data_IF_620221675885
#
_entry.id   IF_620221675885
#
_cell.length_a   1.000
_cell.length_b   1.000
_cell.length_c   1.000
_cell.angle_alpha   90.00
_cell.angle_beta   90.00
_cell.angle_gamma   90.00
#
_symmetry.space_group_name_H-M   'P 1'
#
loop_
_entity.id
_entity.type
_entity.pdbx_description
1 polymer ?
#
# COMPACT_ATOMS: atom_id res chain seq x y z
N UNK A 1 -40.64 18.00 -26.66
CA UNK A 1 -40.03 17.61 -24.98
C UNK A 1 -39.07 17.85 -24.75
N UNK A 2 -38.22 19.42 -24.62
CA UNK A 2 -37.50 19.78 -24.04
C UNK A 2 -36.36 19.77 -22.91
N UNK A 3 -35.45 18.99 -23.26
CA UNK A 3 -34.76 18.22 -21.81
C UNK A 3 -33.30 19.09 -21.79
N UNK A 4 -34.01 19.79 -20.47
CA UNK A 4 -33.17 20.70 -19.60
C UNK A 4 -31.96 20.31 -19.25
N UNK A 5 -31.08 20.61 -19.75
CA UNK A 5 -29.46 19.74 -19.32
C UNK A 5 -29.29 20.41 -18.22
N UNK A 6 -28.80 19.42 -16.84
CA UNK A 6 -28.39 20.47 -15.91
C UNK A 6 -26.59 21.02 -15.79
N UNK A 7 -26.22 22.00 -16.36
CA UNK A 7 -24.77 22.54 -16.12
C UNK A 7 -24.28 22.46 -14.55
N UNK A 8 -23.25 22.15 -14.38
CA UNK A 8 -22.71 22.05 -13.29
C UNK A 8 -22.63 23.14 -12.24
N UNK A 9 -22.20 24.17 -13.42
CA UNK A 9 -22.81 25.83 -12.90
C UNK A 9 -23.84 26.50 -12.11
N UNK A 10 -25.06 25.39 -12.72
CA UNK A 10 -26.36 25.32 -11.79
C UNK A 10 -26.73 24.63 -10.93
N UNK A 11 -25.77 23.52 -10.55
CA UNK A 11 -25.92 22.85 -9.27
C UNK A 11 -25.15 23.22 -8.44
N UNK A 12 -23.89 24.35 -8.25
CA UNK A 12 -23.75 24.95 -7.04
C UNK A 12 -24.46 26.14 -7.11
N UNK A 13 -25.24 27.08 -7.43
CA UNK A 13 -25.84 27.69 -7.83
C UNK A 13 -27.46 27.29 -6.89
N UNK A 14 -27.77 26.42 -6.75
CA UNK A 14 -29.08 25.88 -6.01
C UNK A 14 -28.71 25.26 -4.59
N UNK A 15 -27.33 25.13 -4.72
CA UNK A 15 -27.10 24.62 -2.78
C UNK A 15 -26.59 25.90 -2.21
N UNK A 16 -26.42 27.22 -2.73
CA UNK A 16 -26.20 28.47 -1.63
C UNK A 16 -27.49 29.08 -1.81
N UNK A 17 -28.71 28.53 -1.88
CA UNK A 17 -30.02 29.31 -1.99
C UNK A 17 -30.80 28.99 -0.66
N UNK A 18 -30.49 28.01 0.03
CA UNK A 18 -31.41 26.77 0.74
C UNK A 18 -31.05 27.21 2.70
N UNK A 19 -30.73 28.47 3.02
CA UNK A 19 -30.78 28.62 4.19
C UNK A 19 -31.41 27.74 5.19
N UNK A 20 -31.12 26.48 5.48
CA UNK A 20 -31.83 25.79 6.56
C UNK A 20 -30.81 25.44 7.48
N UNK A 21 -30.62 26.59 8.57
CA UNK A 21 -30.08 26.09 10.03
C UNK A 21 -30.51 24.53 10.63
N UNK A 22 -30.36 23.55 9.94
CA UNK A 22 -30.05 22.59 10.34
C UNK A 22 -28.70 22.03 11.24
N UNK A 23 -29.12 21.94 12.40
CA UNK A 23 -27.65 21.46 13.27
C UNK A 23 -27.13 19.72 12.51
N UNK A 24 -26.37 19.65 11.72
CA UNK A 24 -25.88 18.39 11.83
C UNK A 24 -24.69 18.74 12.73
N UNK A 25 -24.38 17.81 13.48
CA UNK A 25 -23.03 17.35 14.31
C UNK A 25 -21.99 18.05 13.15
N UNK A 26 -21.69 18.91 13.73
CA UNK A 26 -20.05 18.84 12.77
C UNK A 26 -18.85 18.48 12.53
N UNK A 27 -19.23 17.62 11.55
CA UNK A 27 -18.66 16.57 10.89
C UNK A 27 -17.23 17.59 10.59
N UNK A 28 -16.19 18.18 11.12
CA UNK A 28 -15.52 19.04 11.08
C UNK A 28 -14.55 18.27 9.61
N UNK A 29 -14.43 18.62 8.57
CA UNK A 29 -13.47 18.25 8.10
C UNK A 29 -12.02 17.91 8.51
N UNK A 30 -11.77 18.86 9.89
CA UNK A 30 -10.72 18.37 10.25
C UNK A 30 -10.61 16.75 11.01
N UNK A 31 -11.75 16.47 11.28
CA UNK A 31 -11.75 15.11 12.09
C UNK A 31 -11.17 13.97 10.89
N UNK A 32 -11.71 14.40 9.42
CA UNK A 32 -11.42 13.20 8.48
C UNK A 32 -9.71 13.77 8.20
N UNK A 33 -9.58 14.93 8.16
CA UNK A 33 -7.93 14.85 7.92
C UNK A 33 -6.89 14.97 9.12
N UNK A 34 -7.39 14.76 10.63
CA UNK A 34 -6.41 14.06 12.00
C UNK A 34 -6.37 12.72 11.72
N UNK A 35 -7.33 11.95 11.30
CA UNK A 35 -7.48 10.33 11.26
C UNK A 35 -5.88 9.89 10.31
N UNK A 36 -5.46 10.86 9.71
CA UNK A 36 -4.27 10.97 8.89
C UNK A 36 -2.79 10.98 9.82
N UNK A 37 -2.87 10.78 11.20
CA UNK A 37 -2.52 11.08 12.40
C UNK A 37 -1.19 9.82 12.13
N UNK A 38 -0.10 10.34 11.26
CA UNK A 38 1.32 9.88 11.51
C UNK A 38 1.50 8.26 11.74
N UNK A 39 0.33 7.36 11.49
CA UNK A 39 0.27 6.24 10.75
C UNK A 39 0.65 5.84 9.12
N UNK A 40 2.45 5.30 9.21
CA UNK A 40 3.26 5.09 8.16
C UNK A 40 2.42 4.12 7.78
N UNK A 41 2.84 3.80 6.27
CA UNK A 41 1.97 3.06 5.33
C UNK A 41 2.80 2.22 5.33
N UNK A 42 2.44 0.74 5.33
CA UNK A 42 2.55 -0.53 5.85
C UNK A 42 3.00 -1.40 4.97
N UNK A 43 4.68 -1.26 4.01
CA UNK A 43 4.69 -2.06 2.92
C UNK A 43 5.24 -3.79 3.29
N UNK A 44 4.51 -4.57 2.86
CA UNK A 44 5.62 -6.11 2.35
C UNK A 44 5.77 -6.26 1.12
N UNK A 45 7.22 -6.86 0.94
CA UNK A 45 7.98 -6.99 -0.37
C UNK A 45 7.34 -8.31 -0.54
N UNK A 46 7.30 -9.34 -1.66
CA UNK A 46 6.78 -10.14 -2.11
C UNK A 46 7.69 -10.93 -3.40
N UNK A 47 8.51 -12.20 -3.26
CA UNK A 47 9.83 -12.15 -3.96
C UNK A 47 10.89 -11.08 -3.81
N UNK A 48 11.76 -11.56 -3.33
CA UNK A 48 13.13 -10.94 -2.68
C UNK A 48 14.57 -11.74 -3.80
N UNK A 49 14.01 -11.25 -4.84
CA UNK A 49 15.03 -11.35 -5.68
C UNK A 49 16.08 -9.74 -6.06
N UNK A 50 16.42 -9.55 -6.67
CA UNK A 50 17.31 -8.60 -6.80
C UNK A 50 16.65 -7.39 -7.74
N UNK A 51 15.06 -7.36 -8.45
CA UNK A 51 14.28 -6.51 -9.11
C UNK A 51 13.19 -5.95 -7.48
N UNK A 52 13.03 -7.12 -6.85
CA UNK A 52 12.02 -7.01 -5.43
C UNK A 52 12.93 -6.41 -4.62
N UNK A 53 14.17 -6.44 -4.41
CA UNK A 53 15.16 -5.15 -3.21
C UNK A 53 15.41 -4.21 -3.55
N UNK A 54 15.42 -3.73 -5.28
CA UNK A 54 15.55 -2.72 -5.89
C UNK A 54 13.80 -2.07 -5.31
N UNK A 55 13.02 -2.41 -5.89
CA UNK A 55 11.11 -2.08 -5.69
C UNK A 55 11.51 -1.75 -4.16
N UNK A 56 11.64 -2.00 -3.59
CA UNK A 56 11.47 -2.24 -1.95
C UNK A 56 12.40 -0.81 -1.63
N UNK A 57 13.55 -1.12 -2.02
CA UNK A 57 14.57 0.30 -1.86
C UNK A 57 13.81 1.95 -2.28
N UNK A 58 13.29 1.30 -3.70
CA UNK A 58 12.61 2.79 -4.18
C UNK A 58 11.18 3.11 -3.88
N UNK A 59 10.75 2.39 -3.10
CA UNK A 59 9.37 2.38 -2.70
C UNK A 59 9.66 3.30 -1.18
N UNK A 60 10.46 2.93 -0.76
CA UNK A 60 11.45 3.33 1.10
C UNK A 60 11.49 4.83 0.92
N UNK A 61 12.59 4.95 -0.17
CA UNK A 61 12.56 6.52 -0.51
C UNK A 61 12.02 7.45 -1.16
N UNK A 62 10.61 6.92 -1.76
CA UNK A 62 10.08 7.85 -2.39
C UNK A 62 8.70 8.86 -1.33
N UNK A 63 8.74 7.57 -0.16
CA UNK A 63 7.97 8.59 0.71
C UNK A 63 8.42 7.90 2.02
N UNK A 64 8.67 9.01 3.12
CA UNK A 64 9.09 9.47 4.54
C UNK A 64 8.04 8.23 5.15
N UNK A 65 6.74 8.39 5.39
CA UNK A 65 5.79 7.97 5.69
C UNK A 65 5.29 6.81 5.74
N UNK A 66 6.28 5.81 4.83
CA UNK A 66 6.27 4.33 4.67
C UNK A 66 7.04 3.39 5.54
N UNK A 67 6.58 1.91 5.44
CA UNK A 67 7.47 1.70 6.43
C UNK A 67 7.78 -0.21 5.55
N UNK A 68 8.71 -1.09 5.64
CA UNK A 68 8.76 -2.30 5.27
C UNK A 68 8.57 -2.92 6.69
N UNK A 69 7.39 -3.90 6.26
CA UNK A 69 7.28 -4.46 7.97
C UNK A 69 6.91 -5.81 7.48
N UNK A 70 7.02 -6.59 6.54
CA UNK A 70 6.81 -8.05 6.28
C UNK A 70 7.99 -8.06 4.88
N UNK A 71 8.05 -9.44 5.00
CA UNK A 71 8.93 -9.96 3.26
C UNK A 71 8.64 -11.60 3.43
N UNK A 72 8.50 -12.32 1.99
CA UNK A 72 8.31 -13.24 1.59
C UNK A 72 8.83 -14.13 0.45
N UNK A 73 9.52 -14.79 0.20
CA UNK A 73 9.84 -15.29 -0.72
C UNK A 73 9.19 -16.61 -0.26
N UNK A 74 9.77 -18.15 -1.50
CA UNK A 74 9.99 -19.23 -1.27
C UNK A 74 11.48 -19.83 -1.16
N UNK A 75 12.07 -19.09 -1.17
CA UNK A 75 13.96 -19.21 -0.49
C UNK A 75 14.24 -18.44 0.83
N UNK A 76 14.82 -19.26 1.95
CA UNK A 76 15.31 -18.41 2.83
C UNK A 76 15.95 -17.29 2.45
N UNK A 77 17.18 -17.90 2.01
CA UNK A 77 18.38 -17.56 1.63
C UNK A 77 18.18 -16.02 0.96
N UNK A 78 17.32 -15.92 0.10
CA UNK A 78 17.36 -14.65 -1.16
C UNK A 78 16.35 -13.64 -0.26
N UNK A 79 14.83 -14.78 0.68
CA UNK A 79 14.90 -13.58 1.73
C UNK A 79 16.01 -12.79 2.62
N UNK A 80 16.93 -13.61 3.24
CA UNK A 80 17.57 -12.96 4.31
C UNK A 80 18.40 -12.00 3.61
N UNK A 81 18.99 -12.35 2.52
CA UNK A 81 19.74 -11.52 1.39
C UNK A 81 19.01 -9.91 1.46
N UNK A 82 18.31 -10.31 0.44
CA UNK A 82 17.45 -8.89 0.39
C UNK A 82 16.70 -7.89 1.35
N UNK A 83 16.68 -8.39 2.59
CA UNK A 83 16.40 -7.96 3.51
C UNK A 83 17.78 -7.14 4.07
N UNK A 84 18.54 -7.77 4.26
CA UNK A 84 20.08 -7.52 4.55
C UNK A 84 20.41 -5.89 3.89
N UNK A 85 20.32 -6.19 2.50
CA UNK A 85 20.83 -5.11 1.05
C UNK A 85 19.91 -3.97 1.48
N UNK A 86 18.54 -4.54 1.92
CA UNK A 86 17.63 -3.27 1.95
C UNK A 86 18.07 -2.19 3.57
N UNK A 87 18.19 -3.22 4.68
CA UNK A 87 18.65 -2.52 6.02
C UNK A 87 20.38 -1.89 5.69
N UNK A 88 20.77 -2.09 4.93
CA UNK A 88 22.41 -1.51 4.70
C UNK A 88 21.83 -0.10 3.88
N UNK A 89 21.08 0.24 2.76
CA UNK A 89 21.02 1.39 1.94
C UNK A 89 19.98 2.06 3.63
N UNK A 90 19.40 2.27 4.31
CA UNK A 90 18.81 2.98 5.55
C UNK A 90 19.27 2.45 6.37
N UNK A 91 20.54 2.65 6.74
CA UNK A 91 21.62 2.13 7.91
C UNK A 91 21.40 3.49 9.07
N UNK A 92 20.67 3.06 10.45
CA UNK A 92 19.95 4.08 11.30
C UNK A 92 18.37 4.73 11.04
N UNK A 93 18.21 4.35 9.92
CA UNK A 93 16.34 4.58 9.99
C UNK A 93 15.51 4.04 9.58
N UNK A 94 14.05 4.31 11.11
CA UNK A 94 13.37 3.52 11.05
C UNK A 94 12.29 2.87 10.47
N UNK A 95 12.58 2.91 9.31
CA UNK A 95 12.04 2.60 8.15
C UNK A 95 11.47 1.08 7.77
N UNK A 96 12.73 0.30 8.16
CA UNK A 96 12.87 -0.87 8.13
C UNK A 96 12.17 -1.51 9.47
N UNK A 97 11.17 -2.30 9.95
CA UNK A 97 10.80 -2.45 10.70
C UNK A 97 10.08 -4.26 10.35
N UNK A 98 10.49 -5.15 9.83
CA UNK A 98 10.77 -6.72 9.71
C UNK A 98 11.28 -7.61 10.64
N UNK A 99 9.88 -7.75 12.04
CA UNK A 99 10.43 -8.24 13.00
C UNK A 99 10.10 -10.02 12.23
N UNK A 100 11.37 -11.02 13.13
CA UNK A 100 11.20 -12.42 12.69
C UNK A 100 10.00 -12.76 12.23
N UNK A 101 9.26 -12.91 13.14
CA UNK A 101 7.86 -13.44 12.87
C UNK A 101 7.19 -12.81 11.26
N UNK A 102 7.58 -12.06 10.77
CA UNK A 102 7.14 -10.96 9.76
C UNK A 102 7.99 -11.37 8.33
N UNK A 103 8.79 -12.55 8.85
CA UNK A 103 10.03 -13.25 7.58
C UNK A 103 9.21 -14.48 6.93
N UNK A 104 8.44 -14.71 6.14
CA UNK A 104 8.02 -15.64 5.61
C UNK A 104 8.64 -16.05 4.41
N UNK A 105 8.51 -17.63 4.77
CA UNK A 105 9.60 -18.50 3.53
C UNK A 105 8.55 -19.76 3.15
N UNK A 106 8.46 -19.78 1.80
CA UNK A 106 7.72 -20.94 1.35
C UNK A 106 6.74 -20.18 0.12
N UNK A 107 6.08 -21.39 -0.67
CA UNK A 107 5.43 -20.87 -1.96
C UNK A 107 3.94 -19.99 -1.50
N UNK A 108 3.76 -20.61 -0.11
CA UNK A 108 2.15 -19.86 0.52
C UNK A 108 2.38 -18.63 1.24
N UNK A 109 3.88 -18.67 1.43
CA UNK A 109 4.55 -17.56 2.24
C UNK A 109 3.81 -16.06 2.16
N UNK A 110 3.51 -15.80 0.84
CA UNK A 110 2.98 -14.38 0.17
C UNK A 110 2.14 -14.03 1.03
N UNK A 111 0.88 -14.89 1.58
CA UNK A 111 -0.66 -14.69 1.66
C UNK A 111 -0.14 -13.93 3.26
N UNK A 112 0.56 -14.48 3.95
CA UNK A 112 0.91 -13.71 5.95
C UNK A 112 1.63 -12.65 5.56
N UNK A 113 2.36 -12.60 4.36
CA UNK A 113 2.99 -10.83 4.43
C UNK A 113 1.69 -10.05 3.66
N UNK A 114 0.94 -10.30 2.73
CA UNK A 114 0.03 -9.36 2.12
C UNK A 114 -0.89 -8.76 3.32
N UNK A 115 -1.43 -10.19 4.03
CA UNK A 115 -2.27 -9.13 5.24
C UNK A 115 -1.65 -8.18 6.01
N UNK A 116 -0.51 -8.94 6.27
CA UNK A 116 0.19 -7.85 7.21
C UNK A 116 0.18 -5.90 6.83
N UNK A 117 0.32 -5.72 5.45
CA UNK A 117 0.49 -4.66 4.66
C UNK A 117 -0.48 -4.00 4.52
N UNK A 118 -0.27 -2.84 3.84
CA UNK A 118 -1.26 -1.75 3.15
C UNK A 118 -0.93 -1.82 1.82
N UNK A 119 0.22 -1.71 1.35
CA UNK A 119 1.12 -2.04 0.01
C UNK A 119 1.65 -3.02 -0.02
N UNK A 120 2.00 -3.54 -1.33
CA UNK A 120 2.23 -5.03 -1.58
C UNK A 120 3.15 -4.82 -2.73
N UNK A 121 4.57 -5.19 -2.88
CA UNK A 121 5.92 -5.21 -3.87
C UNK A 121 5.15 -6.24 -4.30
N UNK A 122 4.93 -6.81 -5.54
CA UNK A 122 4.85 -8.57 -6.24
C UNK A 122 6.01 -8.30 -7.21
N UNK A 123 7.28 -9.03 -6.95
CA UNK A 123 8.39 -8.72 -7.70
C UNK A 123 8.83 -10.72 -8.13
N UNK A 124 7.56 -11.34 -7.64
CA UNK A 124 7.78 -12.82 -7.89
C UNK A 124 8.21 -13.03 -9.57
N UNK A 125 8.41 -14.12 -10.11
CA UNK A 125 8.19 -14.83 -11.39
C UNK A 125 6.86 -14.22 -11.80
N UNK A 126 6.47 -14.49 -12.88
CA UNK A 126 5.29 -14.03 -13.60
C UNK A 126 4.22 -15.45 -13.59
N UNK A 127 4.68 -16.63 -14.10
CA UNK A 127 3.76 -17.52 -13.38
C UNK A 127 3.08 -17.48 -12.38
N UNK A 128 3.31 -16.96 -10.83
CA UNK A 128 3.53 -16.55 -9.66
C UNK A 128 2.35 -15.61 -9.39
N UNK A 129 2.50 -14.49 -10.13
CA UNK A 129 2.07 -12.77 -10.12
C UNK A 129 0.57 -13.42 -9.65
N UNK A 130 -0.24 -13.63 -11.07
CA UNK A 130 -1.69 -13.64 -10.75
C UNK A 130 -2.37 -14.38 -10.03
N UNK A 131 -1.71 -15.15 -9.34
CA UNK A 131 -2.26 -15.72 -7.88
C UNK A 131 -2.36 -14.84 -6.80
N UNK A 132 -1.02 -14.22 -6.75
CA UNK A 132 -0.67 -12.91 -5.58
C UNK A 132 -1.14 -11.98 -5.81
N UNK A 133 -1.48 -11.47 -6.94
CA UNK A 133 -1.87 -10.12 -7.33
C UNK A 133 -3.89 -10.41 -6.85
N UNK A 134 -3.83 -11.80 -7.13
CA UNK A 134 -5.43 -11.97 -7.01
C UNK A 134 -5.84 -11.69 -5.58
N UNK A 135 -4.89 -12.49 -4.88
CA UNK A 135 -4.87 -12.54 -3.19
C UNK A 135 -4.70 -10.95 -2.57
N UNK A 136 -3.77 -10.15 -3.48
CA UNK A 136 -3.81 -8.61 -2.62
C UNK A 136 -5.10 -8.24 -2.54
N UNK A 137 -5.63 -8.41 -4.24
CA UNK A 137 -7.19 -7.45 -4.23
C UNK A 137 -8.16 -8.16 -4.04
N UNK A 138 -8.66 -9.29 -3.63
CA UNK A 138 -9.61 -9.79 -2.63
C UNK A 138 -9.64 -9.54 -1.24
N UNK A 139 -8.14 -9.15 -0.40
CA UNK A 139 -7.75 -8.54 0.34
C UNK A 139 -7.75 -7.01 0.66
N UNK A 140 -8.32 -6.08 -0.14
CA UNK A 140 -8.01 -4.86 -0.38
C UNK A 140 -6.68 -4.49 -0.18
N UNK A 141 -6.08 -4.91 -0.61
CA UNK A 141 -4.50 -4.24 -0.98
C UNK A 141 -4.09 -3.41 -2.00
N UNK A 142 -3.53 -2.31 -1.63
CA UNK A 142 -2.67 -1.56 -2.85
C UNK A 142 -1.50 -2.45 -3.65
N UNK A 143 -1.71 -2.59 -4.73
CA UNK A 143 -0.71 -3.11 -5.46
C UNK A 143 0.28 -2.55 -6.14
N UNK A 144 1.77 -2.33 -6.27
CA UNK A 144 3.04 -2.21 -7.11
C UNK A 144 3.28 -4.01 -7.67
N UNK A 145 3.02 -3.98 -8.95
CA UNK A 145 3.34 -5.45 -9.73
C UNK A 145 4.57 -4.99 -10.94
N UNK A 146 5.34 -5.59 -10.63
CA UNK A 146 6.70 -5.88 -11.90
C UNK A 146 6.13 -6.68 -12.82
N UNK A 147 6.29 -6.03 -14.13
CA UNK A 147 5.95 -6.78 -15.91
C UNK A 147 6.80 -7.84 -15.35
N UNK A 148 6.09 -8.95 -16.91
CA UNK A 148 5.09 -8.55 -17.69
C UNK A 148 3.96 -8.70 -16.74
N UNK A 149 2.62 -8.39 -16.93
CA UNK A 149 0.99 -8.62 -16.44
C UNK A 149 0.62 -9.53 -17.10
#
# INVERSE_FOLDING_TARGET
MNKKQFSRRSFVKSTALTGGVLLAPSFSLEAMANSSGNKKLKIALVGCGGRGTGAAVQALRADKDTELIAVADAFKDRLESSLKAISEEFEGERIINVKEKNRFVGFNSYQNAIDKADVVILTTPPGFRPLHFKYAIENDKHVFMEKPV
#
